data_IF_488903734710
#
_entry.id   IF_488903734710
#
_cell.length_a   1.000
_cell.length_b   1.000
_cell.length_c   1.000
_cell.angle_alpha   90.00
_cell.angle_beta   90.00
_cell.angle_gamma   90.00
#
_symmetry.space_group_name_H-M   'P 1'
#
loop_
_entity.id
_entity.type
_entity.pdbx_description
1 polymer ?
#
# COMPACT_ATOMS: atom_id res chain seq x y z
N UNK A 1 -26.01 62.30 -25.65
CA UNK A 1 -25.52 63.29 -23.91
C UNK A 1 -24.53 62.71 -22.90
N UNK A 2 -23.61 63.17 -23.70
CA UNK A 2 -22.56 63.94 -23.60
C UNK A 2 -22.44 64.66 -22.02
N UNK A 3 -21.63 63.86 -21.05
CA UNK A 3 -20.98 65.32 -20.56
C UNK A 3 -19.33 64.72 -19.92
N UNK A 4 -18.58 65.24 -20.39
CA UNK A 4 -16.76 65.32 -20.07
C UNK A 4 -16.67 66.33 -19.38
N UNK A 5 -15.64 65.95 -18.02
CA UNK A 5 -14.81 66.63 -17.35
C UNK A 5 -13.70 65.57 -17.38
N UNK A 6 -12.67 66.21 -17.67
CA UNK A 6 -11.39 67.43 -17.68
C UNK A 6 -10.12 67.17 -16.54
N UNK A 7 -9.30 66.79 -16.66
CA UNK A 7 -8.05 67.09 -15.71
C UNK A 7 -8.07 68.23 -15.52
N UNK A 8 -6.86 68.79 -14.52
CA UNK A 8 -5.95 69.91 -13.98
C UNK A 8 -4.53 69.02 -13.56
N UNK A 9 -3.56 69.57 -13.63
CA UNK A 9 -2.50 69.34 -13.29
C UNK A 9 -1.76 70.29 -12.10
N UNK A 10 -1.36 69.72 -11.11
CA UNK A 10 0.12 70.71 -10.16
C UNK A 10 1.39 70.05 -10.38
N UNK A 11 1.96 70.76 -10.30
CA UNK A 11 3.34 70.52 -10.34
C UNK A 11 4.01 71.38 -8.73
N UNK A 12 4.72 70.72 -8.11
CA UNK A 12 6.62 71.11 -7.84
C UNK A 12 6.79 70.58 -6.76
N UNK A 13 8.00 70.01 -6.86
CA UNK A 13 9.58 70.34 -6.90
C UNK A 13 9.45 70.40 -5.21
N UNK A 14 10.59 69.43 -5.23
CA UNK A 14 11.68 69.02 -3.80
C UNK A 14 12.52 67.68 -4.09
N UNK A 15 14.09 68.45 -4.71
CA UNK A 15 15.24 67.64 -4.42
C UNK A 15 15.43 67.20 -3.21
N UNK A 16 15.70 66.05 -2.81
CA UNK A 16 16.42 65.42 -1.50
C UNK A 16 17.04 64.25 -2.23
N UNK A 17 18.74 64.39 -1.71
CA UNK A 17 19.25 63.26 -1.69
C UNK A 17 19.29 61.86 -1.86
N UNK A 18 19.64 60.93 -2.75
CA UNK A 18 19.32 59.44 -2.48
C UNK A 18 21.20 59.10 -1.81
N UNK A 19 20.44 58.12 -1.00
CA UNK A 19 21.70 57.62 -0.30
C UNK A 19 22.06 56.32 -0.89
N UNK A 20 23.52 56.04 -1.32
CA UNK A 20 23.73 55.41 -1.77
C UNK A 20 23.63 54.19 -1.33
N UNK A 21 23.24 53.16 -2.54
CA UNK A 21 22.49 51.63 -2.13
C UNK A 21 23.28 50.54 -2.14
N UNK A 22 25.04 50.78 -2.62
CA UNK A 22 25.77 50.03 -2.80
C UNK A 22 26.38 49.11 -2.32
N UNK A 23 26.19 49.35 -0.48
CA UNK A 23 26.99 48.99 0.74
C UNK A 23 25.42 47.44 1.20
N UNK A 24 24.53 47.53 0.76
CA UNK A 24 23.52 46.74 1.28
C UNK A 24 23.09 44.97 0.36
N UNK A 25 23.71 45.23 -1.00
CA UNK A 25 24.12 44.11 -1.69
C UNK A 25 24.66 42.54 -1.21
N UNK A 26 25.72 43.02 -0.41
CA UNK A 26 26.40 41.70 0.18
C UNK A 26 25.49 41.02 1.14
N UNK A 27 25.15 41.59 1.81
CA UNK A 27 24.35 40.86 3.09
C UNK A 27 23.17 39.86 3.12
N UNK A 28 22.23 40.65 1.87
CA UNK A 28 20.96 40.22 2.00
C UNK A 28 21.58 38.55 1.11
N UNK A 29 22.17 37.99 -0.08
CA UNK A 29 23.04 37.17 -0.28
C UNK A 29 23.18 36.27 0.28
N UNK A 30 24.20 36.69 1.23
CA UNK A 30 24.65 35.53 2.28
C UNK A 30 23.23 35.25 3.41
N UNK A 31 22.24 35.97 3.82
CA UNK A 31 21.05 35.39 4.52
C UNK A 31 20.34 34.46 3.67
N UNK A 32 20.30 34.83 2.22
CA UNK A 32 19.17 33.70 1.50
C UNK A 32 19.94 32.44 1.54
N UNK A 33 21.13 32.59 1.03
CA UNK A 33 22.08 31.26 1.17
C UNK A 33 22.05 30.24 3.06
N UNK A 34 22.20 30.94 3.74
CA UNK A 34 22.18 30.00 4.69
C UNK A 34 20.38 29.94 5.53
N UNK A 35 19.38 30.25 5.14
CA UNK A 35 18.23 30.15 5.50
C UNK A 35 17.31 29.58 4.57
N UNK A 36 17.80 29.34 3.19
CA UNK A 36 17.21 28.34 2.12
C UNK A 36 16.33 27.16 3.20
N UNK A 37 14.96 26.86 2.71
CA UNK A 37 14.53 25.18 3.44
C UNK A 37 15.19 24.53 2.69
N UNK A 38 15.63 24.52 1.52
CA UNK A 38 16.38 23.29 1.15
C UNK A 38 18.12 22.63 2.48
N UNK A 39 18.58 23.90 2.64
CA UNK A 39 19.31 23.86 3.19
C UNK A 39 18.91 23.05 4.76
N UNK A 40 18.25 23.47 5.18
CA UNK A 40 17.17 23.25 6.29
C UNK A 40 16.72 21.39 6.30
N UNK A 41 16.37 21.14 5.09
CA UNK A 41 15.74 19.56 5.04
C UNK A 41 17.08 18.97 4.14
N UNK A 42 18.24 19.33 3.86
CA UNK A 42 19.44 18.59 3.22
C UNK A 42 20.38 18.40 5.19
N UNK A 43 19.93 19.67 6.01
CA UNK A 43 20.69 19.06 7.17
C UNK A 43 19.86 17.97 8.07
N UNK A 44 18.74 17.71 7.88
CA UNK A 44 17.70 17.10 8.81
C UNK A 44 17.94 15.75 8.03
N UNK A 45 17.90 15.42 6.82
CA UNK A 45 18.06 13.75 6.55
C UNK A 45 19.67 13.42 6.58
N UNK A 46 20.97 14.45 7.33
CA UNK A 46 22.23 13.71 7.20
C UNK A 46 22.35 13.40 8.75
N UNK A 47 20.86 13.59 9.33
CA UNK A 47 21.36 13.18 11.39
C UNK A 47 20.47 11.91 11.69
N UNK A 48 19.81 11.12 10.96
CA UNK A 48 18.75 10.14 11.37
C UNK A 48 20.06 9.17 11.41
N UNK A 49 19.54 8.47 12.65
CA UNK A 49 20.64 7.10 12.89
C UNK A 49 20.41 5.79 11.24
N UNK A 50 21.33 5.21 10.99
CA UNK A 50 20.73 4.58 9.90
C UNK A 50 20.20 3.57 10.22
N UNK A 51 19.61 2.95 11.24
CA UNK A 51 18.66 1.84 11.50
C UNK A 51 16.97 2.53 11.68
N UNK A 52 17.11 3.89 11.82
CA UNK A 52 15.63 4.83 11.19
C UNK A 52 15.24 4.33 10.05
N UNK A 53 16.21 4.84 9.50
CA UNK A 53 15.74 4.70 7.71
C UNK A 53 15.82 3.16 6.98
N UNK A 54 16.42 2.29 7.99
CA UNK A 54 15.93 0.99 7.70
C UNK A 54 14.35 0.40 8.36
N UNK A 55 14.20 1.13 9.28
CA UNK A 55 12.86 0.79 9.85
C UNK A 55 11.88 1.26 9.01
N UNK A 56 12.23 2.64 8.38
CA UNK A 56 11.40 3.26 8.04
C UNK A 56 11.16 2.52 6.06
N UNK A 57 12.81 2.26 5.76
CA UNK A 57 12.16 1.20 4.06
C UNK A 57 11.03 0.18 4.18
N UNK A 58 11.00 -1.00 5.11
CA UNK A 58 10.42 -2.02 6.18
C UNK A 58 9.34 -1.94 6.26
N UNK A 59 8.34 -0.13 6.26
CA UNK A 59 7.76 0.31 6.65
C UNK A 59 7.08 -0.08 7.86
N UNK A 60 8.18 -0.53 9.25
CA UNK A 60 8.08 -0.55 10.38
C UNK A 60 7.50 0.26 11.36
N UNK A 61 6.66 1.47 11.36
CA UNK A 61 6.11 2.34 11.59
C UNK A 61 4.21 2.08 11.32
N UNK A 62 4.31 1.72 10.32
CA UNK A 62 2.97 1.48 9.24
C UNK A 62 2.96 -0.02 8.76
N UNK A 63 2.16 -0.95 9.37
CA UNK A 63 1.91 -2.67 9.39
C UNK A 63 1.06 -2.51 8.31
N UNK A 64 0.17 -1.73 8.38
CA UNK A 64 -1.51 -2.04 7.24
C UNK A 64 -1.19 -3.09 6.25
N UNK A 65 -0.39 -2.98 5.34
CA UNK A 65 -0.18 -3.91 4.45
C UNK A 65 0.46 -5.22 4.93
N UNK A 66 1.56 -5.42 6.13
CA UNK A 66 1.58 -6.78 6.21
C UNK A 66 0.43 -7.16 7.06
N UNK A 67 -0.48 -6.91 7.68
CA UNK A 67 -2.32 -6.91 8.41
C UNK A 67 -2.55 -7.70 7.02
N UNK A 68 -2.82 -6.66 5.87
CA UNK A 68 -3.86 -7.31 4.75
C UNK A 68 -3.23 -8.49 4.20
N UNK A 69 -1.70 -9.00 3.62
CA UNK A 69 -0.67 -9.74 3.32
C UNK A 69 -1.63 -11.25 4.53
N UNK A 70 -1.50 -10.94 5.63
CA UNK A 70 -1.20 -12.32 6.79
C UNK A 70 -2.69 -12.83 6.63
N UNK A 71 -3.40 -11.81 6.80
CA UNK A 71 -4.88 -12.10 7.03
C UNK A 71 -5.66 -13.65 6.02
N UNK A 72 -5.42 -13.15 4.73
CA UNK A 72 -6.05 -14.19 4.36
C UNK A 72 -5.15 -15.72 4.58
N UNK A 73 -3.78 -15.31 4.83
CA UNK A 73 -3.40 -17.01 5.08
C UNK A 73 -3.57 -17.08 6.25
N UNK A 74 -4.04 -16.19 7.42
CA UNK A 74 -4.71 -16.87 8.50
C UNK A 74 -5.95 -17.37 8.74
N UNK A 75 -6.90 -16.93 7.57
CA UNK A 75 -8.08 -17.37 7.15
C UNK A 75 -8.13 -18.70 6.51
N UNK A 76 -6.76 -18.70 5.48
CA UNK A 76 -6.34 -20.08 5.11
C UNK A 76 -6.56 -21.02 5.99
N UNK A 77 -5.41 -20.84 7.52
CA UNK A 77 -4.83 -22.19 8.34
C UNK A 77 -6.13 -21.96 8.89
N UNK A 78 -7.26 -20.99 9.14
CA UNK A 78 -8.31 -22.03 10.44
C UNK A 78 -9.33 -22.43 9.16
N UNK A 79 -9.55 -22.49 8.19
CA UNK A 79 -10.86 -23.11 7.25
C UNK A 79 -9.82 -24.73 7.31
N UNK A 80 -8.44 -24.40 6.42
CA UNK A 80 -7.76 -25.88 5.99
C UNK A 80 -7.49 -26.89 7.65
N UNK A 81 -7.66 -26.58 8.51
CA UNK A 81 -7.41 -27.33 9.75
C UNK A 81 -8.42 -27.26 10.86
N UNK A 82 -9.71 -26.93 9.88
CA UNK A 82 -11.27 -27.10 10.99
C UNK A 82 -11.24 -25.74 12.56
N UNK A 83 -11.03 -24.91 12.78
CA UNK A 83 -10.70 -23.96 13.28
C UNK A 83 -9.82 -24.29 14.42
N UNK A 84 -8.38 -25.18 14.43
CA UNK A 84 -7.53 -25.91 14.92
C UNK A 84 -6.47 -25.65 14.03
N UNK A 85 -5.83 -24.72 13.79
CA UNK A 85 -4.50 -24.45 12.85
C UNK A 85 -3.50 -24.53 14.00
N UNK A 86 -2.63 -25.54 13.59
CA UNK A 86 -1.15 -25.80 14.48
C UNK A 86 -0.23 -24.45 14.73
N UNK A 87 -0.02 -24.29 15.56
CA UNK A 87 0.55 -22.92 16.17
C UNK A 87 1.74 -22.66 15.21
N UNK A 88 2.73 -23.56 15.12
CA UNK A 88 3.92 -23.48 14.57
C UNK A 88 3.59 -22.97 12.44
N UNK A 89 2.64 -23.21 12.01
CA UNK A 89 1.96 -22.75 10.79
C UNK A 89 1.43 -21.59 10.90
N UNK A 90 0.89 -20.90 11.94
CA UNK A 90 0.45 -20.04 12.00
C UNK A 90 1.76 -18.73 12.14
N UNK A 91 2.89 -19.16 13.40
CA UNK A 91 4.09 -18.43 13.48
C UNK A 91 5.23 -18.52 12.39
N UNK A 92 4.74 -19.53 11.36
CA UNK A 92 5.52 -18.81 10.20
C UNK A 92 5.22 -18.66 9.03
N UNK A 93 3.32 -18.61 8.80
CA UNK A 93 3.03 -17.50 8.23
C UNK A 93 2.83 -16.33 8.86
N UNK A 94 3.09 -15.97 9.70
CA UNK A 94 2.73 -14.60 10.45
C UNK A 94 4.18 -13.57 10.30
N UNK A 95 5.40 -14.59 10.50
CA UNK A 95 6.60 -14.36 10.03
C UNK A 95 6.74 -14.65 8.70
N UNK A 96 6.48 -14.88 8.08
CA UNK A 96 6.52 -15.11 6.70
C UNK A 96 5.78 -14.11 5.67
N UNK A 97 4.48 -13.94 6.49
CA UNK A 97 3.90 -12.56 5.91
C UNK A 97 4.77 -11.05 6.06
N UNK A 98 5.32 -11.22 7.42
CA UNK A 98 6.05 -10.09 7.51
C UNK A 98 7.00 -9.43 6.78
N UNK A 99 7.46 -10.90 6.31
CA UNK A 99 9.28 -11.18 5.77
C UNK A 99 8.82 -10.44 4.20
N UNK A 100 8.03 -11.26 3.62
CA UNK A 100 7.97 -10.81 2.21
C UNK A 100 7.19 -9.96 1.74
N UNK A 101 6.30 -9.33 2.66
CA UNK A 101 5.87 -7.76 2.57
C UNK A 101 6.94 -6.65 2.49
N UNK A 102 7.97 -6.72 3.94
CA UNK A 102 9.08 -5.94 3.91
C UNK A 102 9.92 -6.00 2.49
N UNK A 103 10.21 -7.20 2.09
CA UNK A 103 10.96 -7.76 0.76
C UNK A 103 10.38 -6.97 -0.62
N UNK A 104 8.86 -7.22 -0.27
CA UNK A 104 7.97 -6.82 -1.65
C UNK A 104 8.38 -5.18 -1.51
N UNK A 105 8.03 -4.09 -0.52
CA UNK A 105 8.55 -2.57 -0.16
C UNK A 105 9.88 -2.50 -0.78
N UNK A 106 11.03 -2.97 -0.25
CA UNK A 106 12.25 -2.80 -0.43
C UNK A 106 12.65 -2.89 -2.26
N UNK A 107 12.10 -4.19 -2.24
CA UNK A 107 12.05 -3.90 -4.31
C UNK A 107 11.07 -2.99 -5.21
N UNK A 108 9.86 -2.64 -4.09
CA UNK A 108 9.47 -1.84 -5.50
C UNK A 108 10.04 -0.57 -4.96
N UNK A 109 10.32 -0.15 -3.67
CA UNK A 109 11.58 1.26 -3.66
C UNK A 109 12.38 1.12 -4.56
N UNK A 110 13.34 0.43 -4.65
CA UNK A 110 14.53 -0.10 -5.24
C UNK A 110 14.17 0.15 -6.81
N UNK A 111 12.91 0.02 -7.33
CA UNK A 111 12.39 -0.47 -8.75
C UNK A 111 11.87 1.53 -8.88
N UNK A 112 10.96 2.08 -7.96
CA UNK A 112 10.64 3.21 -8.27
C UNK A 112 11.11 4.27 -7.56
N UNK A 113 12.84 4.06 -6.93
CA UNK A 113 13.54 5.41 -6.83
C UNK A 113 13.60 6.21 -7.67
N UNK A 114 13.48 6.79 -8.63
CA UNK A 114 13.24 7.69 -9.58
C UNK A 114 12.02 8.71 -9.71
N UNK A 115 11.24 7.57 -9.74
CA UNK A 115 9.55 7.76 -9.90
C UNK A 115 9.23 8.85 -8.36
N UNK A 116 9.67 7.85 -7.16
CA UNK A 116 9.36 8.64 -5.68
C UNK A 116 10.08 10.02 -5.66
N UNK A 117 10.99 9.91 -6.35
CA UNK A 117 11.46 11.47 -6.14
C UNK A 117 10.74 12.68 -6.69
N UNK A 118 9.49 12.37 -7.26
CA UNK A 118 9.00 13.63 -8.37
C UNK A 118 7.48 13.32 -7.81
N UNK A 119 7.64 12.91 -6.63
CA UNK A 119 5.91 12.73 -5.95
C UNK A 119 6.12 13.32 -4.78
N UNK A 120 5.69 13.79 -4.04
CA UNK A 120 5.06 14.72 -2.94
C UNK A 120 5.21 13.88 -1.57
N UNK A 121 4.67 13.00 -1.78
CA UNK A 121 4.45 12.02 -0.16
C UNK A 121 5.58 10.80 -0.29
N UNK A 122 6.15 10.48 -1.61
CA UNK A 122 7.16 9.80 -1.15
C UNK A 122 8.42 10.25 -1.66
N UNK A 123 8.92 11.33 -2.24
CA UNK A 123 9.99 12.44 -1.93
C UNK A 123 10.93 12.18 -0.80
N UNK A 124 10.51 11.77 0.33
CA UNK A 124 11.00 11.48 1.23
C UNK A 124 11.57 9.86 1.81
N UNK A 125 11.38 9.06 1.11
CA UNK A 125 11.41 7.73 1.40
C UNK A 125 12.98 7.40 1.22
N UNK A 126 13.73 6.61 1.96
CA UNK A 126 14.84 6.57 2.46
C UNK A 126 15.84 6.15 1.28
N UNK A 127 15.22 5.43 -0.11
CA UNK A 127 15.93 5.34 -1.08
C UNK A 127 15.82 6.56 -2.26
N UNK A 128 14.21 7.15 -2.07
CA UNK A 128 14.28 8.04 -2.73
C UNK A 128 14.99 9.34 -2.18
N UNK A 129 15.33 10.08 -1.12
CA UNK A 129 15.89 11.41 -0.14
C UNK A 129 17.70 10.79 -0.42
N UNK A 130 17.62 9.75 -0.50
CA UNK A 130 19.08 9.62 -0.96
C UNK A 130 19.95 8.69 0.80
N UNK A 131 18.69 8.88 1.74
CA UNK A 131 19.31 8.35 3.29
C UNK A 131 19.62 7.10 3.18
N UNK A 132 19.48 5.91 2.24
CA UNK A 132 20.02 4.60 2.23
C UNK A 132 20.37 4.68 0.91
N UNK A 133 21.68 3.78 0.60
CA UNK A 133 22.12 3.37 -0.68
C UNK A 133 21.27 2.13 -1.19
N UNK A 134 21.14 1.99 -2.76
CA UNK A 134 20.88 1.02 -3.34
C UNK A 134 21.52 -0.17 -3.03
N UNK A 135 22.93 0.09 -2.79
CA UNK A 135 23.52 -1.32 -1.74
C UNK A 135 22.86 -1.38 -0.19
N UNK A 136 22.57 -0.97 0.06
CA UNK A 136 22.21 -0.85 1.43
C UNK A 136 21.23 -1.67 1.63
N UNK A 137 19.69 -1.26 0.68
CA UNK A 137 18.61 -1.51 0.02
C UNK A 137 18.59 -3.23 -0.28
N UNK A 138 19.96 -3.59 -1.15
CA UNK A 138 20.00 -4.67 -1.76
C UNK A 138 20.44 -5.57 -0.68
N UNK A 139 21.56 -5.29 -0.02
CA UNK A 139 21.60 -6.28 0.98
C UNK A 139 20.19 -6.50 2.07
N UNK A 140 19.72 -5.60 2.30
CA UNK A 140 18.52 -6.40 3.06
C UNK A 140 17.25 -6.82 2.38
N UNK A 141 17.60 -6.58 1.22
CA UNK A 141 16.40 -7.20 0.26
C UNK A 141 17.08 -8.91 0.18
N UNK A 142 18.35 -9.39 0.30
CA UNK A 142 18.79 -10.31 0.23
C UNK A 142 18.83 -11.34 1.74
N UNK A 143 18.97 -10.23 2.89
CA UNK A 143 18.48 -11.07 4.34
C UNK A 143 17.12 -11.34 4.22
N UNK A 144 15.94 -10.57 3.76
CA UNK A 144 14.92 -10.66 4.10
C UNK A 144 14.65 -11.98 2.77
N UNK A 145 15.06 -12.28 1.89
CA UNK A 145 15.02 -13.23 1.25
C UNK A 145 15.56 -14.67 1.76
N UNK A 146 16.69 -14.38 2.62
CA UNK A 146 17.22 -15.75 3.44
C UNK A 146 16.60 -15.92 3.89
N UNK A 147 16.00 -15.37 5.11
CA UNK A 147 14.89 -15.74 6.13
C UNK A 147 13.36 -16.06 5.61
N UNK A 148 13.21 -15.65 4.64
CA UNK A 148 11.79 -16.39 4.06
C UNK A 148 11.94 -18.03 3.51
N UNK A 149 13.33 -18.07 2.73
CA UNK A 149 13.44 -18.89 2.60
C UNK A 149 13.99 -20.15 3.93
N UNK A 150 14.75 -19.87 5.09
CA UNK A 150 14.58 -20.63 6.15
C UNK A 150 13.02 -21.05 6.70
N UNK A 151 12.09 -19.90 6.47
CA UNK A 151 10.68 -20.16 7.00
C UNK A 151 10.37 -21.22 5.94
N UNK A 152 10.54 -21.11 4.79
CA UNK A 152 9.74 -22.34 3.49
C UNK A 152 10.50 -23.24 4.00
N UNK A 153 11.59 -23.88 3.93
CA UNK A 153 12.23 -25.30 4.07
C UNK A 153 11.96 -25.68 5.36
N UNK A 154 11.36 -25.17 6.07
CA UNK A 154 10.50 -25.71 7.37
C UNK A 154 9.20 -26.42 6.68
N UNK A 155 8.51 -26.04 5.84
CA UNK A 155 7.26 -26.47 5.00
C UNK A 155 7.27 -28.19 4.92
N UNK A 156 6.48 -28.26 3.85
CA UNK A 156 5.81 -29.52 3.77
C UNK A 156 6.24 -29.57 1.69
N UNK A 157 6.69 -30.54 1.30
CA UNK A 157 7.49 -30.40 -0.26
C UNK A 157 6.42 -29.45 -1.09
N UNK A 158 5.11 -30.22 -1.03
CA UNK A 158 4.44 -29.25 -1.67
C UNK A 158 4.16 -27.40 -1.81
N UNK A 159 3.93 -27.07 -0.22
CA UNK A 159 4.71 -25.34 -0.35
C UNK A 159 5.80 -25.10 -0.33
N UNK A 160 7.05 -25.74 -0.55
CA UNK A 160 7.98 -25.52 -1.22
C UNK A 160 7.90 -25.44 -2.52
N UNK A 161 7.73 -26.65 -3.30
CA UNK A 161 7.98 -26.34 -4.90
C UNK A 161 6.87 -25.09 -4.85
N UNK A 162 5.91 -24.91 -4.32
CA UNK A 162 5.04 -23.37 -5.24
C UNK A 162 5.49 -22.21 -4.16
N UNK A 163 6.60 -22.23 -3.27
CA UNK A 163 7.63 -20.82 -2.78
C UNK A 163 8.70 -20.32 -4.06
N UNK A 164 8.72 -20.66 -5.00
CA UNK A 164 9.26 -19.97 -6.18
C UNK A 164 8.56 -19.01 -6.71
N UNK A 165 7.34 -19.23 -7.20
CA UNK A 165 5.51 -18.47 -7.40
C UNK A 165 5.84 -17.38 -7.14
N UNK A 166 5.86 -17.44 -5.33
CA UNK A 166 6.04 -16.37 -4.55
C UNK A 166 6.98 -15.24 -4.89
N UNK A 167 7.77 -15.81 -4.65
CA UNK A 167 9.21 -15.26 -4.91
C UNK A 167 9.13 -14.47 -6.53
N UNK A 168 8.78 -14.81 -7.47
CA UNK A 168 8.60 -14.44 -8.75
C UNK A 168 7.35 -13.39 -9.01
N UNK A 169 6.37 -13.47 -8.38
CA UNK A 169 5.37 -12.46 -8.32
C UNK A 169 5.64 -11.09 -7.18
N UNK A 170 6.54 -11.33 -5.87
CA UNK A 170 7.30 -10.58 -5.48
C UNK A 170 7.87 -9.19 -6.39
N UNK A 171 8.75 -10.35 -7.45
CA UNK A 171 9.64 -9.48 -8.19
C UNK A 171 9.07 -8.86 -9.26
N UNK A 172 7.78 -9.42 -9.64
CA UNK A 172 7.36 -9.02 -10.87
C UNK A 172 6.61 -7.73 -10.32
N UNK A 173 5.67 -7.33 -9.33
CA UNK A 173 4.81 -6.52 -9.12
C UNK A 173 5.15 -4.91 -9.15
N UNK A 174 6.28 -5.07 -8.84
CA UNK A 174 6.99 -2.87 -8.64
C UNK A 174 6.50 -2.94 -10.45
N UNK A 175 6.92 -3.74 -11.62
CA UNK A 175 6.84 -3.51 -13.04
C UNK A 175 5.32 -3.49 -13.30
N UNK A 176 4.48 -3.98 -13.31
CA UNK A 176 2.99 -4.17 -13.54
C UNK A 176 2.26 -2.74 -13.43
N UNK A 177 3.02 -1.76 -13.10
CA UNK A 177 2.56 -0.41 -13.21
C UNK A 177 2.88 0.30 -14.22
N UNK A 178 3.74 -0.12 -14.80
CA UNK A 178 4.36 0.43 -16.20
C UNK A 178 3.52 0.04 -17.46
N UNK A 179 2.91 -1.45 -17.13
CA UNK A 179 2.61 -1.58 -18.42
C UNK A 179 0.63 -2.02 -18.29
N UNK A 180 0.09 -2.38 -17.05
CA UNK A 180 -0.90 -2.85 -16.77
C UNK A 180 -1.93 -1.30 -16.17
N UNK A 181 -2.92 -1.33 -16.94
CA UNK A 181 -4.09 -0.43 -16.14
C UNK A 181 -4.32 -0.99 -14.70
N UNK A 182 -4.38 -2.31 -14.48
CA UNK A 182 -4.95 -2.51 -13.31
C UNK A 182 -3.72 -3.12 -12.49
N UNK A 183 -2.45 -2.78 -12.07
CA UNK A 183 -1.85 -3.28 -11.42
C UNK A 183 -2.03 -3.57 -9.87
N UNK A 184 -3.18 -3.54 -9.19
CA UNK A 184 -3.83 -3.86 -8.53
C UNK A 184 -4.13 -5.69 -8.52
N UNK A 185 -4.33 -6.11 -9.60
CA UNK A 185 -5.00 -7.75 -10.14
C UNK A 185 -3.59 -7.94 -9.77
N UNK A 186 -2.05 -7.80 -9.83
CA UNK A 186 -0.91 -8.35 -9.72
C UNK A 186 -0.49 -8.63 -8.30
N UNK A 187 -0.94 -7.10 -7.74
CA UNK A 187 -0.95 -7.56 -6.08
C UNK A 187 -1.39 -8.56 -5.41
N UNK A 188 -2.72 -8.20 -5.71
CA UNK A 188 -3.66 -9.33 -5.61
C UNK A 188 -3.57 -11.12 -5.52
N UNK A 189 -3.06 -11.20 -7.10
CA UNK A 189 -2.31 -12.49 -7.37
C UNK A 189 -1.28 -12.64 -6.40
N UNK A 190 -0.20 -11.94 -6.33
CA UNK A 190 0.70 -12.11 -5.31
C UNK A 190 0.59 -12.15 -3.56
N UNK A 191 -0.65 -11.59 -3.23
CA UNK A 191 -0.99 -11.73 -1.82
C UNK A 191 -1.77 -13.19 -1.62
N UNK A 192 -2.53 -13.36 -2.90
CA UNK A 192 -3.58 -14.44 -2.66
C UNK A 192 -2.36 -15.50 -2.67
N UNK A 193 -1.34 -15.76 -3.28
CA UNK A 193 0.09 -16.60 -3.23
C UNK A 193 -0.15 -17.13 -2.20
N UNK A 194 -0.18 -16.52 -1.23
CA UNK A 194 -0.18 -16.60 0.44
C UNK A 194 -1.02 -17.90 0.62
N UNK A 195 -2.48 -17.73 0.25
CA UNK A 195 -3.59 -18.76 0.45
C UNK A 195 -3.32 -19.84 0.39
N UNK A 196 -2.61 -20.19 -1.14
CA UNK A 196 -2.12 -20.98 -1.98
C UNK A 196 -1.04 -21.50 -1.14
N UNK A 197 -0.03 -21.08 -0.40
CA UNK A 197 0.98 -21.72 0.29
C UNK A 197 0.42 -22.47 1.64
N UNK A 198 -0.73 -21.41 1.82
CA UNK A 198 -0.97 -22.16 3.15
C UNK A 198 -2.13 -23.19 3.59
N UNK A 199 -2.74 -22.86 2.22
CA UNK A 199 -3.40 -24.56 2.26
C UNK A 199 -2.78 -25.68 1.77
N UNK A 200 -1.38 -25.43 1.10
CA UNK A 200 -0.62 -26.55 0.81
C UNK A 200 0.09 -27.32 1.84
N UNK A 201 0.63 -25.89 2.57
CA UNK A 201 1.10 -26.42 4.18
C UNK A 201 0.35 -27.16 4.79
N UNK A 202 -0.52 -26.48 5.01
CA UNK A 202 -1.53 -28.05 5.91
C UNK A 202 -1.87 -28.97 5.50
N UNK A 203 -2.49 -28.98 4.31
CA UNK A 203 -3.31 -30.02 4.36
C UNK A 203 -2.66 -30.99 2.63
N UNK A 204 -1.06 -30.47 2.23
CA UNK A 204 -0.62 -31.09 1.32
C UNK A 204 -0.74 -31.65 -0.26
N UNK A 205 -1.87 -31.01 -0.09
CA UNK A 205 -2.89 -31.04 -1.61
C UNK A 205 -3.35 -29.29 -1.99
N UNK A 206 -3.88 -29.23 -3.20
CA UNK A 206 -4.72 -27.86 -3.04
C UNK A 206 -6.20 -28.28 -3.54
N UNK A 207 -7.09 -27.52 -2.96
CA UNK A 207 -8.65 -28.32 -2.85
C UNK A 207 -9.08 -27.20 -3.62
N UNK A 208 -10.93 -27.08 -3.68
CA UNK A 208 -11.70 -26.28 -3.80
C UNK A 208 -11.21 -24.81 -3.31
N UNK A 209 -11.75 -25.05 -1.93
CA UNK A 209 -11.96 -23.84 -0.78
C UNK A 209 -10.53 -22.71 -1.24
N UNK A 210 -9.15 -23.63 -1.34
CA UNK A 210 -7.71 -22.87 -1.60
C UNK A 210 -8.70 -22.04 -2.98
N UNK A 211 -8.72 -22.48 -4.27
CA UNK A 211 -8.76 -21.45 -5.00
C UNK A 211 -9.77 -20.23 -5.11
N UNK A 212 -10.87 -20.54 -4.24
CA UNK A 212 -12.01 -19.51 -3.43
C UNK A 212 -11.52 -18.42 -2.78
N UNK A 213 -10.58 -18.65 -1.69
CA UNK A 213 -9.95 -18.04 -0.69
C UNK A 213 -9.07 -17.52 -1.70
N UNK A 214 -8.13 -17.86 -2.84
CA UNK A 214 -7.30 -17.13 -3.42
C UNK A 214 -8.22 -15.85 -4.06
N UNK A 215 -9.03 -16.49 -4.90
CA UNK A 215 -9.81 -15.52 -6.02
C UNK A 215 -10.65 -14.29 -4.62
N UNK A 216 -11.14 -14.67 -3.35
CA UNK A 216 -11.48 -13.90 -2.77
C UNK A 216 -10.45 -12.56 -2.20
N UNK A 217 -8.99 -13.63 -2.30
CA UNK A 217 -7.80 -12.52 -1.58
C UNK A 217 -7.44 -11.73 -3.13
N UNK A 218 -7.70 -11.82 -4.36
CA UNK A 218 -7.49 -11.02 -5.54
C UNK A 218 -8.32 -9.97 -5.59
N UNK A 219 -9.67 -10.52 -5.31
CA UNK A 219 -10.90 -9.17 -5.84
C UNK A 219 -10.46 -8.21 -4.32
N UNK A 220 -10.48 -8.62 -3.13
CA UNK A 220 -10.09 -7.97 -1.77
C UNK A 220 -9.14 -7.26 -1.75
N UNK A 221 -7.87 -7.52 -2.43
CA UNK A 221 -6.75 -6.68 -3.16
C UNK A 221 -6.76 -5.74 -3.81
N UNK A 222 -7.55 -5.87 -4.91
CA UNK A 222 -8.06 -5.07 -5.88
C UNK A 222 -8.69 -3.88 -5.53
N UNK A 223 -9.60 -3.96 -4.25
CA UNK A 223 -10.61 -3.42 -4.07
C UNK A 223 -10.01 -2.21 -3.29
N UNK A 224 -8.85 -2.88 -2.03
CA UNK A 224 -8.33 -1.78 -0.70
C UNK A 224 -7.37 -1.01 -1.62
N UNK A 225 -6.49 -2.21 -2.61
CA UNK A 225 -5.28 -1.08 -3.15
C UNK A 225 -5.93 0.68 -4.26
N UNK A 226 -7.25 -0.21 -4.80
CA UNK A 226 -7.54 0.85 -5.65
C UNK A 226 -8.12 1.91 -4.92
N UNK A 227 -8.33 1.85 -3.34
CA UNK A 227 -9.05 3.01 -2.68
C UNK A 227 -7.47 3.41 -2.12
N UNK A 228 -6.54 2.85 -1.97
CA UNK A 228 -5.22 3.59 -1.21
C UNK A 228 -4.91 4.17 -2.69
N UNK A 229 -5.09 4.01 -4.30
CA UNK A 229 -4.61 4.46 -4.80
C UNK A 229 -5.09 5.64 -5.24
N UNK A 230 -5.84 6.21 -4.63
CA UNK A 230 -6.89 7.37 -5.17
C UNK A 230 -5.79 8.42 -4.03
N UNK A 231 -5.05 8.41 -3.30
CA UNK A 231 -4.17 9.16 -2.44
C UNK A 231 -3.22 10.29 -3.49
N UNK A 232 -2.90 9.21 -4.68
CA UNK A 232 -1.65 9.65 -5.84
C UNK A 232 -1.93 9.82 -6.72
N UNK A 233 -3.66 9.75 -7.55
CA UNK A 233 -4.55 9.65 -8.21
C UNK A 233 -3.78 10.81 -9.85
N UNK A 234 -4.07 11.81 -8.99
CA UNK A 234 -3.77 13.01 -9.64
C UNK A 234 -1.40 12.79 -10.15
N UNK A 235 -0.83 12.74 -9.06
CA UNK A 235 0.26 13.10 -9.25
C UNK A 235 0.81 11.41 -10.16
N UNK A 236 0.29 10.32 -10.17
CA UNK A 236 0.34 9.61 -10.62
C UNK A 236 0.09 9.54 -11.95
N UNK A 237 -1.29 10.41 -12.80
CA UNK A 237 -1.56 10.76 -13.54
C UNK A 237 -0.74 11.60 -14.23
N UNK A 238 -0.12 12.66 -14.10
CA UNK A 238 1.20 13.85 -14.07
C UNK A 238 2.12 12.83 -14.68
N UNK A 239 2.77 11.45 -13.94
CA UNK A 239 3.74 10.92 -14.51
C UNK A 239 3.59 10.04 -15.31
N UNK A 240 2.54 9.80 -15.91
CA UNK A 240 2.03 8.74 -16.44
C UNK A 240 1.84 7.00 -16.11
N UNK A 241 1.87 6.96 -15.01
CA UNK A 241 1.92 5.90 -14.05
C UNK A 241 0.36 5.33 -14.05
N UNK A 242 0.33 3.98 -14.33
CA UNK A 242 -0.89 3.59 -14.69
C UNK A 242 -1.43 3.09 -12.91
N UNK A 243 -2.71 3.00 -13.14
CA UNK A 243 -3.34 2.79 -11.71
C UNK A 243 -4.96 2.33 -12.16
N UNK A 244 -5.62 1.61 -11.05
CA UNK A 244 -6.97 1.30 -11.58
C UNK A 244 -7.94 2.31 -10.93
N UNK A 245 -7.54 3.29 -9.82
CA UNK A 245 -8.42 4.80 -9.81
C UNK A 245 -8.11 5.66 -10.59
N UNK A 246 -7.24 5.79 -11.74
CA UNK A 246 -7.06 6.65 -12.78
C UNK A 246 -8.22 5.41 -13.99
N UNK A 247 -7.88 4.33 -14.10
CA UNK A 247 -8.86 3.71 -15.11
C UNK A 247 -10.09 3.83 -14.83
N UNK A 248 -10.66 3.80 -13.87
CA UNK A 248 -11.89 3.68 -13.22
C UNK A 248 -12.47 4.98 -12.89
N UNK A 249 -11.65 6.34 -12.81
CA UNK A 249 -12.17 7.60 -12.58
C UNK A 249 -13.40 7.54 -11.53
N UNK A 250 -14.10 8.42 -12.44
CA UNK A 250 -15.58 8.81 -11.83
C UNK A 250 -16.22 7.21 -11.26
N UNK A 251 -16.28 6.22 -11.86
CA UNK A 251 -16.92 5.06 -11.48
C UNK A 251 -16.03 4.28 -10.66
N UNK A 252 -14.87 4.89 -10.04
CA UNK A 252 -13.80 3.49 -8.80
C UNK A 252 -15.00 3.21 -7.69
N UNK A 253 -16.00 4.14 -7.22
CA UNK A 253 -16.92 3.61 -6.50
C UNK A 253 -17.73 2.17 -6.83
N UNK A 254 -18.13 2.26 -7.75
CA UNK A 254 -18.66 0.85 -8.34
C UNK A 254 -17.95 -0.56 -8.87
N UNK A 255 -16.54 0.03 -9.29
CA UNK A 255 -15.53 -1.26 -9.14
C UNK A 255 -15.37 -1.51 -8.11
N UNK A 256 -15.11 -0.48 -6.99
CA UNK A 256 -14.47 -1.39 -6.04
C UNK A 256 -15.84 -1.78 -4.84
N UNK A 257 -17.18 -1.48 -5.49
CA UNK A 257 -18.04 -2.02 -4.76
C UNK A 257 -18.15 -3.78 -5.53
N UNK A 258 -17.57 -3.53 -6.84
CA UNK A 258 -18.06 -5.03 -7.65
C UNK A 258 -17.12 -6.21 -6.75
N UNK A 259 -15.91 -5.40 -6.34
CA UNK A 259 -14.80 -6.15 -5.87
C UNK A 259 -15.17 -6.58 -4.75
N UNK A 260 -15.80 -6.02 -4.06
CA UNK A 260 -15.82 -6.38 -2.66
C UNK A 260 -17.18 -7.47 -2.49
N UNK A 261 -17.91 -7.04 -3.02
CA UNK A 261 -18.93 -8.44 -3.65
C UNK A 261 -18.48 -9.32 -4.01
N UNK A 262 -17.67 -9.42 -5.11
CA UNK A 262 -17.15 -10.84 -5.34
C UNK A 262 -16.04 -11.46 -4.26
N UNK A 263 -15.04 -10.91 -4.03
CA UNK A 263 -14.67 -11.05 -2.70
C UNK A 263 -16.36 -12.09 -1.95
N UNK A 264 -16.67 -11.60 -0.95
CA UNK A 264 -17.61 -11.89 -0.01
C UNK A 264 -18.88 -13.18 -0.63
N UNK A 265 -18.66 -13.32 -1.82
CA UNK A 265 -19.12 -14.32 -2.04
C UNK A 265 -18.22 -15.56 -2.62
N UNK A 266 -16.80 -15.37 -2.79
CA UNK A 266 -15.89 -16.33 -2.69
C UNK A 266 -15.51 -17.05 -1.58
N UNK A 267 -15.79 -15.93 -0.53
CA UNK A 267 -15.64 -16.24 0.91
C UNK A 267 -16.56 -16.97 1.30
N UNK A 268 -18.13 -16.74 0.32
CA UNK A 268 -19.04 -17.49 1.12
C UNK A 268 -19.54 -18.81 0.47
N UNK A 269 -18.91 -18.95 -0.86
CA UNK A 269 -18.17 -20.49 -1.18
C UNK A 269 -17.40 -21.09 -0.64
N UNK A 270 -16.04 -20.32 -0.55
CA UNK A 270 -15.30 -21.13 0.97
C UNK A 270 -15.75 -21.52 1.98
N UNK A 271 -16.56 -21.01 2.50
CA UNK A 271 -17.24 -21.67 3.92
C UNK A 271 -18.31 -22.74 3.23
N UNK A 272 -18.86 -22.57 2.37
CA UNK A 272 -19.57 -23.64 1.92
C UNK A 272 -19.08 -24.88 1.94
N UNK A 273 -17.88 -24.88 1.21
CA UNK A 273 -17.33 -26.03 0.39
C UNK A 273 -16.74 -26.22 2.29
N UNK A 274 -16.51 -26.02 3.11
CA UNK A 274 -15.44 -26.06 4.25
C UNK A 274 -16.53 -26.23 5.68
N UNK A 275 -18.31 -26.50 5.08
CA UNK A 275 -19.21 -26.73 5.84
C UNK A 275 -19.22 -25.84 7.33
N UNK A 276 -18.80 -24.60 6.85
CA UNK A 276 -18.91 -23.76 7.97
C UNK A 276 -20.24 -23.52 8.35
N UNK A 277 -20.63 -23.20 9.87
CA UNK A 277 -21.80 -22.88 10.41
C UNK A 277 -22.29 -21.53 9.76
N UNK A 278 -23.80 -21.05 10.04
CA UNK A 278 -24.51 -19.74 9.86
C UNK A 278 -24.13 -18.84 10.28
N UNK A 279 -23.38 -18.72 11.53
CA UNK A 279 -22.73 -17.61 12.34
C UNK A 279 -21.67 -16.99 11.36
N UNK A 280 -21.12 -17.62 11.11
CA UNK A 280 -19.91 -17.31 9.79
C UNK A 280 -20.62 -16.33 8.80
N UNK A 281 -21.83 -16.80 8.17
CA UNK A 281 -22.30 -15.86 7.28
C UNK A 281 -23.06 -14.79 7.56
N UNK A 282 -23.68 -14.43 8.75
CA UNK A 282 -24.08 -13.85 9.60
C UNK A 282 -23.44 -12.51 9.60
N UNK A 283 -21.66 -12.87 9.95
CA UNK A 283 -20.32 -12.01 9.96
C UNK A 283 -20.11 -11.63 8.60
N UNK A 284 -19.80 -12.08 7.67
CA UNK A 284 -19.84 -12.15 6.43
C UNK A 284 -21.10 -10.74 5.51
N UNK A 285 -22.16 -11.13 6.22
CA UNK A 285 -23.27 -10.17 5.94
C UNK A 285 -23.30 -8.66 6.71
N UNK A 286 -22.71 -8.73 7.97
CA UNK A 286 -22.14 -7.52 8.85
C UNK A 286 -21.04 -6.75 8.17
N UNK A 287 -20.44 -7.52 7.43
CA UNK A 287 -18.99 -6.74 6.92
C UNK A 287 -19.71 -6.76 5.40
N UNK A 288 -20.21 -7.03 4.69
CA UNK A 288 -21.16 -6.03 3.63
C UNK A 288 -21.44 -5.34 3.86
N UNK A 289 -22.55 -5.40 4.91
CA UNK A 289 -22.99 -4.14 5.38
C UNK A 289 -22.16 -2.61 5.49
N UNK A 290 -21.24 -2.89 6.41
CA UNK A 290 -20.04 -2.06 6.37
C UNK A 290 -19.16 -2.06 4.99
N UNK A 291 -18.61 -2.68 3.86
CA UNK A 291 -18.14 -2.22 2.75
C UNK A 291 -19.15 -1.21 1.79
N UNK A 292 -20.57 -1.49 2.44
CA UNK A 292 -21.86 -0.84 1.12
C UNK A 292 -21.46 0.37 1.94
N UNK A 293 -21.68 0.64 3.08
CA UNK A 293 -21.22 2.42 3.50
C UNK A 293 -20.35 2.70 2.91
N UNK A 294 -19.09 2.07 3.12
CA UNK A 294 -17.63 2.59 2.69
C UNK A 294 -17.42 3.01 1.07
N UNK A 295 -18.54 1.83 -0.05
CA UNK A 295 -18.71 1.96 -1.29
C UNK A 295 -19.33 3.26 -1.09
N UNK A 296 -20.02 3.80 -0.43
CA UNK A 296 -21.18 5.25 -0.79
C UNK A 296 -20.48 6.24 -0.14
N UNK A 297 -19.81 6.12 0.72
CA UNK A 297 -18.54 7.47 1.08
C UNK A 297 -17.41 7.88 -0.29
N UNK A 298 -16.86 6.62 -1.09
CA UNK A 298 -16.50 6.65 -2.31
C UNK A 298 -17.05 7.07 -3.62
N UNK A 299 -18.61 7.49 -3.66
CA UNK A 299 -19.18 8.48 -4.74
C UNK A 299 -18.59 9.66 -5.20
N UNK A 300 -18.45 10.53 -3.82
CA UNK A 300 -17.71 11.62 -3.94
C UNK A 300 -16.37 11.98 -4.18
N UNK A 301 -15.80 13.19 -4.26
CA UNK A 301 -14.60 13.14 -4.31
C UNK A 301 -13.70 13.17 -2.70
N UNK A 302 -12.93 12.56 -2.39
CA UNK A 302 -12.50 12.18 -0.86
C UNK A 302 -10.75 12.98 -0.90
N UNK A 303 -10.47 13.36 0.35
CA UNK A 303 -9.21 14.06 0.47
C UNK A 303 -8.17 12.39 0.32
N UNK A 304 -7.07 12.66 0.63
CA UNK A 304 -6.65 11.40 0.30
C UNK A 304 -5.80 11.12 1.57
N UNK A 305 -5.99 11.61 2.93
CA UNK A 305 -5.91 10.91 4.15
C UNK A 305 -6.95 10.50 4.31
N UNK A 306 -8.41 10.88 4.44
CA UNK A 306 -9.89 10.12 4.00
C UNK A 306 -9.91 8.30 3.01
N UNK A 307 -8.77 8.62 1.59
CA UNK A 307 -8.64 7.42 1.46
C UNK A 307 -7.80 6.61 2.14
N UNK A 308 -6.89 7.17 2.67
CA UNK A 308 -5.97 6.05 3.52
C UNK A 308 -6.79 5.49 4.84
N UNK A 309 -7.51 6.81 5.77
CA UNK A 309 -7.78 6.17 6.56
C UNK A 309 -9.30 4.59 6.08
N UNK A 310 -9.69 4.88 4.77
CA UNK A 310 -10.96 3.77 4.79
C UNK A 310 -9.85 2.67 3.87
N UNK A 311 -8.79 2.81 3.57
CA UNK A 311 -7.92 1.87 3.60
C UNK A 311 -7.49 1.09 4.56
N UNK A 312 -7.22 1.60 5.03
CA UNK A 312 -6.48 0.61 7.21
C UNK A 312 -8.41 0.74 7.46
N UNK A 313 -9.42 0.56 7.44
CA UNK A 313 -10.34 -0.14 7.80
C UNK A 313 -10.16 -1.52 7.46
N UNK A 314 -9.73 -2.05 6.28
CA UNK A 314 -9.91 -3.13 5.74
C UNK A 314 -9.54 -4.41 6.68
N UNK A 315 -8.48 -3.67 7.37
CA UNK A 315 -7.47 -4.46 8.29
C UNK A 315 -8.42 -5.01 9.38
N UNK A 316 -9.68 -4.09 9.78
CA UNK A 316 -10.68 -4.66 10.67
C UNK A 316 -11.35 -5.67 10.26
N UNK A 317 -11.92 -4.91 9.17
CA UNK A 317 -12.82 -6.26 8.13
C UNK A 317 -12.56 -7.32 8.17
N UNK A 318 -11.09 -7.50 7.56
CA UNK A 318 -10.24 -8.60 7.77
C UNK A 318 -9.82 -9.72 9.07
N UNK A 319 -10.24 -8.98 10.08
CA UNK A 319 -9.48 -9.56 11.17
C UNK A 319 -11.42 -9.95 11.35
N UNK A 320 -12.05 -8.94 11.37
CA UNK A 320 -13.43 -9.92 11.64
C UNK A 320 -13.75 -10.96 10.99
N UNK A 321 -13.52 -11.07 9.57
CA UNK A 321 -13.98 -12.42 8.51
C UNK A 321 -12.89 -13.43 9.68
N UNK A 322 -11.81 -13.23 9.99
CA UNK A 322 -10.83 -14.08 10.89
C UNK A 322 -11.81 -14.53 11.79
N UNK A 323 -12.13 -14.03 12.78
CA UNK A 323 -12.94 -14.02 13.99
C UNK A 323 -14.79 -15.33 13.58
N UNK A 324 -14.82 -14.60 12.56
CA UNK A 324 -16.48 -14.87 11.97
C UNK A 324 -16.16 -16.31 11.50
N UNK A 325 -14.59 -16.54 10.60
CA UNK A 325 -14.30 -18.18 10.33
C UNK A 325 -14.17 -19.38 11.77
N UNK A 326 -13.41 -18.41 12.06
CA UNK A 326 -12.86 -19.59 13.80
C UNK A 326 -14.57 -20.05 14.51
N UNK A 327 -15.23 -18.61 14.96
CA UNK A 327 -16.81 -19.09 15.70
C UNK A 327 -17.26 -20.07 14.63
N UNK A 328 -17.29 -19.71 13.67
CA UNK A 328 -18.19 -20.79 12.04
C UNK A 328 -17.82 -21.98 12.46
N UNK A 329 -16.36 -22.67 12.73
CA UNK A 329 -15.63 -23.69 12.86
C UNK A 329 -16.07 -24.83 14.04
N UNK A 330 -16.07 -23.55 15.11
CA UNK A 330 -15.99 -24.09 16.86
C UNK A 330 -17.83 -24.63 17.13
#
# INVERSE_FOLDING_TARGET
METQARCVPCRHAGRTARPDLTVLRGSVKVWHVIHSPDNLLAHRTSQRPIWESFGELIRLRNQSGTWLLMLPSLWTLILANGGHPPLFLIAVFMAGSFTMRSLGVVLNDLADRRFDRQIARTSARPLASGALTSRQALIAAMLLLAAAALLVVALNPLAIALSPVALLLAALYPYAKRVLHIPQAVLGIAFGWGVIMAWAASRNQLEGPAWALFAATVCWAVAYDTIYALQDRDDDARIGVKSAAILFGRYTWAAVGIFLAAMLVCLGFAGYLCSVSPVYYGVLGMVGVFFAFQVQRLRGSIPPQTAFALFKQHVWAGTVILFGMWAGLG
#
